data_IF_029839649371
#
_entry.id   IF_029839649371
#
_cell.length_a   1.000
_cell.length_b   1.000
_cell.length_c   1.000
_cell.angle_alpha   90.00
_cell.angle_beta   90.00
_cell.angle_gamma   90.00
#
_symmetry.space_group_name_H-M   'P 1'
#
loop_
_entity.id
_entity.type
_entity.pdbx_description
1 polymer ?
#
# COMPACT_ATOMS: atom_id res chain seq x y z
N UNK A 1 -108.15 39.07 67.26
CA UNK A 1 -107.47 40.26 67.89
C UNK A 1 -106.19 40.13 66.83
N UNK A 2 -106.13 41.16 66.28
CA UNK A 2 -105.55 42.77 65.72
C UNK A 2 -104.18 42.45 64.69
N UNK A 3 -105.05 42.66 63.57
CA UNK A 3 -104.28 43.34 62.36
C UNK A 3 -102.81 43.50 62.24
N UNK A 4 -102.26 43.56 61.36
CA UNK A 4 -101.71 44.52 60.47
C UNK A 4 -101.37 44.44 59.35
N UNK A 5 -101.47 45.18 58.43
CA UNK A 5 -101.31 45.85 56.92
C UNK A 5 -99.64 45.38 56.56
N UNK A 6 -99.68 44.81 55.50
CA UNK A 6 -98.82 45.08 54.28
C UNK A 6 -98.25 45.60 53.49
N UNK A 7 -97.62 46.28 53.39
CA UNK A 7 -96.68 47.06 52.15
C UNK A 7 -96.75 46.21 51.04
N UNK A 8 -96.95 46.69 49.57
CA UNK A 8 -96.32 46.22 48.76
C UNK A 8 -95.43 46.82 48.39
N UNK A 9 -94.32 46.65 48.13
CA UNK A 9 -93.15 46.62 47.31
C UNK A 9 -92.68 46.39 46.05
N UNK A 10 -92.88 47.47 44.94
CA UNK A 10 -92.57 47.04 43.66
C UNK A 10 -90.92 47.10 43.26
N UNK A 11 -90.82 45.61 43.36
CA UNK A 11 -89.46 45.34 42.94
C UNK A 11 -89.13 45.55 41.28
N UNK A 12 -88.19 46.41 40.71
CA UNK A 12 -88.36 46.86 39.69
C UNK A 12 -86.84 45.74 38.77
N UNK A 13 -87.36 44.74 38.69
CA UNK A 13 -86.37 44.31 37.49
C UNK A 13 -85.38 44.75 36.15
N UNK A 14 -84.37 45.07 36.73
CA UNK A 14 -83.59 45.59 36.01
C UNK A 14 -82.82 44.35 35.38
N UNK A 15 -83.01 44.49 33.97
CA UNK A 15 -82.62 43.34 32.85
C UNK A 15 -81.15 43.76 32.75
N UNK A 16 -80.49 42.80 33.60
CA UNK A 16 -78.72 43.01 33.16
C UNK A 16 -78.64 41.83 31.95
N UNK A 17 -78.13 42.87 30.71
CA UNK A 17 -77.38 42.68 29.42
C UNK A 17 -76.26 42.33 29.58
N UNK A 18 -75.77 40.93 29.90
CA UNK A 18 -74.50 40.55 29.38
C UNK A 18 -73.79 40.71 28.24
N UNK A 19 -73.10 41.32 27.98
CA UNK A 19 -72.48 42.06 27.10
C UNK A 19 -71.27 40.98 26.46
N UNK A 20 -71.29 40.20 25.64
CA UNK A 20 -70.54 38.95 25.01
C UNK A 20 -69.28 39.53 25.23
N UNK A 21 -68.28 39.57 25.63
CA UNK A 21 -66.83 40.22 25.29
C UNK A 21 -66.36 39.32 24.07
N UNK A 22 -66.93 40.03 23.02
CA UNK A 22 -65.65 39.43 21.52
C UNK A 22 -64.16 39.11 21.52
N UNK A 23 -63.68 38.10 21.74
CA UNK A 23 -62.13 37.63 21.99
C UNK A 23 -61.78 38.76 20.37
N UNK A 24 -60.27 39.18 20.62
CA UNK A 24 -59.57 39.69 19.48
C UNK A 24 -59.56 38.93 18.38
N UNK A 25 -59.92 39.09 17.64
CA UNK A 25 -59.43 38.62 16.49
C UNK A 25 -57.88 38.62 15.78
N UNK A 26 -57.07 37.54 16.51
CA UNK A 26 -55.65 37.30 16.34
C UNK A 26 -55.70 38.02 14.80
N UNK A 27 -55.24 39.08 14.40
CA UNK A 27 -54.87 39.45 12.77
C UNK A 27 -53.27 38.48 12.78
N UNK A 28 -53.42 37.35 12.19
CA UNK A 28 -52.07 36.31 11.61
C UNK A 28 -51.56 37.60 10.55
N UNK A 29 -50.67 37.92 11.21
CA UNK A 29 -49.55 38.96 10.17
C UNK A 29 -49.39 38.34 8.84
N UNK A 30 -49.66 38.65 7.60
CA UNK A 30 -49.16 38.45 6.73
C UNK A 30 -47.71 37.98 6.13
N UNK A 31 -46.94 38.54 6.58
CA UNK A 31 -46.01 38.73 7.25
C UNK A 31 -45.47 36.58 7.95
N UNK A 32 -46.23 36.24 9.27
CA UNK A 32 -46.26 34.88 9.84
C UNK A 32 -46.94 34.02 8.97
N UNK A 33 -47.51 34.07 8.14
CA UNK A 33 -48.42 33.12 6.98
C UNK A 33 -47.19 33.36 6.06
N UNK A 34 -46.61 34.00 5.33
CA UNK A 34 -45.62 34.01 4.12
C UNK A 34 -44.33 32.95 4.94
N UNK A 35 -43.94 33.16 5.84
CA UNK A 35 -42.76 32.59 6.62
C UNK A 35 -43.17 30.58 6.66
N UNK A 36 -44.71 30.86 7.48
CA UNK A 36 -44.81 29.49 7.83
C UNK A 36 -44.98 28.58 6.54
N UNK A 37 -45.49 29.10 5.11
CA UNK A 37 -45.31 28.23 3.39
C UNK A 37 -44.57 28.20 3.18
N UNK A 38 -42.91 29.62 3.54
CA UNK A 38 -41.72 29.18 3.22
C UNK A 38 -41.15 28.14 3.66
N UNK A 39 -41.27 28.03 4.77
CA UNK A 39 -40.93 26.65 5.80
C UNK A 39 -41.41 25.21 5.80
N UNK A 40 -42.72 25.26 5.28
CA UNK A 40 -43.55 24.00 4.20
C UNK A 40 -42.83 23.66 3.47
N UNK A 41 -42.56 24.74 2.74
CA UNK A 41 -41.57 24.74 1.15
C UNK A 41 -40.81 23.49 0.99
N UNK A 42 -39.86 24.55 2.25
CA UNK A 42 -38.72 24.21 2.33
C UNK A 42 -38.59 22.73 2.84
N UNK A 43 -39.40 22.32 4.13
CA UNK A 43 -39.73 20.56 5.02
C UNK A 43 -39.94 20.28 3.79
N UNK A 44 -41.24 20.62 2.47
CA UNK A 44 -41.39 19.13 1.69
C UNK A 44 -40.44 19.20 0.53
N UNK A 45 -39.18 20.13 0.23
CA UNK A 45 -38.23 19.87 -0.35
C UNK A 45 -37.58 19.39 0.10
N UNK A 46 -37.25 19.09 1.35
CA UNK A 46 -36.34 18.42 2.39
C UNK A 46 -37.26 16.87 2.21
N UNK A 47 -37.94 17.06 2.54
CA UNK A 47 -38.42 15.29 2.39
C UNK A 47 -38.72 15.08 1.12
N UNK A 48 -38.70 15.77 0.54
CA UNK A 48 -38.43 15.07 -1.26
C UNK A 48 -37.19 14.46 -1.49
N UNK A 49 -36.37 14.87 -0.99
CA UNK A 49 -34.82 14.84 -1.29
C UNK A 49 -34.49 13.47 -0.29
N UNK A 50 -34.84 13.82 0.86
CA UNK A 50 -35.17 12.29 1.22
C UNK A 50 -35.64 10.98 0.65
N UNK A 51 -36.66 11.90 0.31
CA UNK A 51 -37.51 9.98 -0.44
C UNK A 51 -36.47 9.84 -1.89
N UNK A 52 -36.07 10.66 -2.24
CA UNK A 52 -35.41 10.29 -3.65
C UNK A 52 -33.94 9.77 -3.51
N UNK A 53 -33.55 10.26 -2.08
CA UNK A 53 -31.96 9.49 -1.40
C UNK A 53 -32.15 8.06 -1.34
N UNK A 54 -33.33 7.75 -0.20
CA UNK A 54 -33.85 6.79 -0.01
C UNK A 54 -34.04 5.58 -1.31
N UNK A 55 -34.94 6.17 -2.27
CA UNK A 55 -35.13 5.41 -3.62
C UNK A 55 -33.98 4.99 -4.33
N UNK A 56 -32.95 6.37 -4.65
CA UNK A 56 -31.70 5.39 -5.09
C UNK A 56 -31.18 4.82 -4.51
N UNK A 57 -30.73 4.95 -3.19
CA UNK A 57 -30.13 4.06 -2.19
C UNK A 57 -30.27 2.24 -2.55
N UNK A 58 -32.06 2.55 -2.06
CA UNK A 58 -32.60 1.10 -2.07
C UNK A 58 -32.59 0.51 -3.96
N UNK A 59 -32.46 1.03 -4.73
CA UNK A 59 -32.08 0.77 -6.00
C UNK A 59 -30.58 0.43 -6.75
N UNK A 60 -29.91 0.84 -6.04
CA UNK A 60 -28.10 0.67 -5.81
C UNK A 60 -27.94 -0.39 -5.51
N UNK A 61 -28.40 -0.73 -3.95
CA UNK A 61 -28.83 -1.96 -3.08
C UNK A 61 -28.69 -2.68 -3.87
N UNK A 62 -30.41 -3.26 -4.51
CA UNK A 62 -30.53 -4.30 -5.35
C UNK A 62 -29.46 -5.10 -6.52
N UNK A 63 -28.77 -3.93 -6.89
CA UNK A 63 -28.04 -4.30 -8.19
C UNK A 63 -26.28 -4.18 -7.47
N UNK A 64 -26.36 -4.62 -6.14
CA UNK A 64 -25.06 -4.62 -5.72
C UNK A 64 -24.46 -6.49 -5.28
N UNK A 65 -23.22 -6.42 -6.52
CA UNK A 65 -23.12 -7.91 -6.36
C UNK A 65 -23.01 -8.70 -5.11
N UNK A 66 -23.26 -10.38 -5.28
CA UNK A 66 -23.54 -10.90 -4.24
C UNK A 66 -21.80 -10.83 -3.77
N UNK A 67 -21.92 -10.95 -2.04
CA UNK A 67 -20.56 -11.29 -1.68
C UNK A 67 -20.00 -12.56 -1.11
N UNK A 68 -20.44 -13.41 -1.48
CA UNK A 68 -19.79 -14.71 -1.28
C UNK A 68 -18.53 -14.76 -1.89
N UNK A 69 -17.80 -14.05 -2.79
CA UNK A 69 -16.30 -13.91 -2.74
C UNK A 69 -15.74 -13.33 -1.93
N UNK A 70 -15.84 -12.45 -0.55
CA UNK A 70 -15.25 -12.65 0.36
C UNK A 70 -15.75 -13.11 1.77
N UNK A 71 -16.54 -13.99 1.68
CA UNK A 71 -16.77 -15.00 3.05
C UNK A 71 -16.04 -16.07 2.22
N UNK A 72 -15.31 -15.97 0.74
CA UNK A 72 -14.36 -17.29 0.84
C UNK A 72 -13.59 -16.36 0.44
N UNK A 73 -13.06 -15.44 0.48
CA UNK A 73 -11.71 -14.85 0.07
C UNK A 73 -10.67 -15.77 0.38
N UNK A 74 -9.98 -16.13 -0.92
CA UNK A 74 -8.79 -16.58 -1.06
C UNK A 74 -7.98 -15.99 -1.66
N UNK A 75 -6.79 -15.12 -1.40
CA UNK A 75 -5.77 -14.23 -1.53
C UNK A 75 -5.10 -15.03 -2.94
N UNK A 76 -4.58 -14.53 -3.96
CA UNK A 76 -4.14 -14.96 -5.04
C UNK A 76 -2.94 -15.61 -4.56
N UNK A 77 -2.19 -16.68 -4.06
CA UNK A 77 -1.04 -17.27 -3.62
C UNK A 77 -0.15 -17.32 -4.20
N UNK A 78 1.22 -16.52 -4.98
CA UNK A 78 1.95 -17.34 -6.17
C UNK A 78 2.25 -18.94 -5.68
N UNK A 79 2.70 -19.36 -6.74
CA UNK A 79 3.23 -20.85 -6.60
C UNK A 79 4.47 -20.74 -6.19
N UNK A 80 5.03 -21.93 -5.61
CA UNK A 80 6.16 -22.03 -4.60
C UNK A 80 6.62 -23.11 -5.18
N UNK A 81 8.15 -22.89 -5.51
CA UNK A 81 8.90 -23.98 -5.73
C UNK A 81 10.14 -24.65 -5.38
N UNK A 82 9.82 -25.32 -4.15
CA UNK A 82 10.28 -25.90 -3.09
C UNK A 82 11.73 -27.39 -3.95
N UNK A 83 12.78 -27.11 -3.05
CA UNK A 83 14.12 -28.49 -3.15
C UNK A 83 13.67 -29.67 -2.47
N UNK A 84 14.44 -30.23 -2.70
CA UNK A 84 13.87 -31.62 -1.90
C UNK A 84 14.67 -31.46 -0.26
N UNK A 85 15.62 -30.76 -0.34
CA UNK A 85 15.76 -30.34 1.51
C UNK A 85 15.64 -28.49 1.77
N UNK A 86 14.32 -28.61 1.42
CA UNK A 86 13.06 -27.80 1.98
C UNK A 86 13.40 -26.33 1.46
N UNK A 87 14.38 -26.08 0.74
CA UNK A 87 14.73 -24.78 0.50
C UNK A 87 13.65 -23.82 -0.77
N UNK A 88 12.99 -22.69 -0.55
CA UNK A 88 12.40 -21.91 -1.53
C UNK A 88 13.73 -21.49 -3.35
N UNK A 89 13.16 -22.16 -4.16
CA UNK A 89 13.79 -22.29 -5.48
C UNK A 89 13.26 -21.28 -6.06
N UNK A 90 11.98 -21.32 -6.12
CA UNK A 90 11.37 -20.15 -7.20
C UNK A 90 9.73 -19.65 -6.26
N UNK A 91 9.58 -18.32 -6.68
CA UNK A 91 8.09 -18.01 -6.72
C UNK A 91 7.96 -17.06 -7.56
N UNK A 92 6.74 -17.56 -8.27
CA UNK A 92 6.02 -16.88 -9.51
C UNK A 92 4.64 -16.45 -9.44
N UNK A 93 4.20 -15.02 -9.87
CA UNK A 93 3.06 -14.83 -9.13
C UNK A 93 3.13 -13.23 -9.27
N UNK A 94 2.03 -12.78 -10.14
CA UNK A 94 2.14 -10.78 -10.36
C UNK A 94 2.30 -10.26 -8.76
N UNK A 95 1.76 -10.68 -8.06
CA UNK A 95 1.82 -9.67 -6.84
C UNK A 95 2.35 -10.64 -5.24
N UNK A 96 2.96 -10.16 -4.90
CA UNK A 96 3.88 -10.84 -3.21
C UNK A 96 2.15 -10.69 -1.97
N UNK A 97 1.95 -11.91 -2.19
CA UNK A 97 0.77 -12.05 -1.00
C UNK A 97 0.94 -13.17 0.32
N UNK A 98 0.96 -12.43 0.90
CA UNK A 98 1.02 -13.45 2.72
C UNK A 98 0.14 -13.10 2.98
N UNK A 99 -0.89 -14.46 3.45
CA UNK A 99 -1.48 -14.13 4.26
C UNK A 99 -1.21 -14.81 5.90
N UNK A 100 -1.92 -13.52 6.62
CA UNK A 100 -1.84 -13.49 7.60
C UNK A 100 -3.38 -13.63 8.58
N UNK A 101 -3.47 -14.67 9.77
CA UNK A 101 -4.72 -13.94 10.31
C UNK A 101 -4.72 -12.98 11.48
N UNK A 102 -6.09 -12.03 11.30
CA UNK A 102 -5.81 -11.29 12.22
C UNK A 102 -5.95 -11.80 13.89
N UNK A 103 -5.86 -13.18 13.93
CA UNK A 103 -5.59 -13.66 15.73
C UNK A 103 -4.43 -13.49 15.75
N UNK A 104 -3.29 -13.60 14.35
CA UNK A 104 -1.82 -13.47 15.27
C UNK A 104 -1.23 -12.31 14.45
N UNK A 105 -1.99 -11.61 14.39
CA UNK A 105 -1.88 -10.01 14.38
C UNK A 105 -1.22 -9.28 15.43
N UNK A 106 0.10 -8.66 15.95
CA UNK A 106 0.21 -8.05 17.17
C UNK A 106 -0.75 -6.91 17.42
N UNK A 107 -1.04 -6.19 18.37
CA UNK A 107 -2.74 -5.29 18.97
C UNK A 107 -1.52 -4.00 18.01
N UNK A 108 -0.29 -3.74 18.62
CA UNK A 108 -0.03 -2.52 18.24
C UNK A 108 -0.17 -2.20 16.26
N UNK A 109 -0.32 -3.35 15.31
CA UNK A 109 -0.24 -3.48 14.17
C UNK A 109 -1.80 -3.09 13.58
N UNK A 110 -2.35 -3.67 14.72
CA UNK A 110 -3.92 -3.44 14.82
C UNK A 110 -4.28 -1.92 14.77
N UNK A 111 -3.53 -1.30 15.99
CA UNK A 111 -3.72 -0.27 17.05
C UNK A 111 -3.35 0.81 15.19
N UNK A 112 -2.19 0.89 15.42
CA UNK A 112 -1.53 1.73 14.15
C UNK A 112 -2.44 1.70 12.50
N UNK A 113 -2.86 0.64 12.29
CA UNK A 113 -4.05 0.74 11.22
C UNK A 113 -5.54 1.20 11.59
N UNK A 114 -5.76 1.37 12.47
CA UNK A 114 -6.98 1.67 13.01
C UNK A 114 -7.03 3.50 13.78
N UNK A 115 -5.90 3.72 14.18
CA UNK A 115 -5.28 5.29 14.06
C UNK A 115 -4.64 6.11 13.08
N UNK A 116 -4.38 5.09 12.02
CA UNK A 116 -4.13 6.11 10.69
C UNK A 116 -5.21 6.08 9.59
N UNK A 117 -5.94 5.02 9.52
CA UNK A 117 -7.27 4.97 8.43
C UNK A 117 -8.57 4.94 9.17
N UNK A 118 -9.19 4.50 10.41
CA UNK A 118 -10.18 4.69 11.23
C UNK A 118 -10.63 4.45 11.88
N UNK A 119 -10.35 5.11 13.29
CA UNK A 119 -10.32 4.71 14.41
C UNK A 119 -11.40 4.58 15.46
N UNK A 120 -12.55 5.06 14.14
CA UNK A 120 -13.74 4.29 15.12
C UNK A 120 -14.42 3.18 14.35
N UNK A 121 -13.65 2.59 13.99
CA UNK A 121 -13.60 1.15 13.17
C UNK A 121 -15.19 0.21 13.44
N UNK A 122 -14.69 -0.36 15.03
CA UNK A 122 -15.26 -1.16 15.71
C UNK A 122 -17.24 -0.39 16.17
N UNK A 123 -17.30 0.79 15.66
CA UNK A 123 -18.04 1.73 16.88
C UNK A 123 -19.33 1.80 15.44
N UNK A 124 -18.81 2.27 14.40
CA UNK A 124 -20.05 2.68 13.41
C UNK A 124 -19.71 1.26 12.16
N UNK A 125 -21.36 1.43 11.44
CA UNK A 125 -21.96 0.51 10.79
C UNK A 125 -21.46 0.25 9.44
N UNK A 126 -19.96 0.74 9.19
CA UNK A 126 -19.39 1.03 7.77
C UNK A 126 -19.38 2.08 7.41
N UNK A 127 -19.91 3.31 7.95
CA UNK A 127 -19.21 4.59 7.51
C UNK A 127 -19.73 5.71 8.94
N UNK A 128 -18.64 6.75 8.63
CA UNK A 128 -19.00 7.33 9.47
C UNK A 128 -19.15 8.88 9.45
N UNK A 129 -20.12 8.91 9.72
CA UNK A 129 -21.38 10.04 9.14
C UNK A 129 -20.32 11.46 10.11
N UNK A 130 -19.92 11.36 11.11
CA UNK A 130 -19.12 12.41 11.58
C UNK A 130 -17.73 12.61 11.31
N UNK A 131 -17.18 11.61 10.57
CA UNK A 131 -16.02 12.07 9.81
C UNK A 131 -16.16 12.68 8.82
N UNK A 132 -16.75 12.44 7.57
CA UNK A 132 -17.58 12.60 6.29
C UNK A 132 -17.51 14.30 6.44
N UNK A 133 -18.48 14.43 7.66
CA UNK A 133 -19.44 15.75 7.98
C UNK A 133 -17.60 17.03 8.53
N UNK A 134 -17.05 16.38 9.66
CA UNK A 134 -15.72 16.87 9.76
C UNK A 134 -14.76 16.98 8.60
N UNK A 135 -14.41 16.20 7.71
CA UNK A 135 -14.16 15.91 6.35
C UNK A 135 -14.59 17.35 5.49
N UNK A 136 -16.05 17.51 5.27
CA UNK A 136 -16.46 18.15 4.33
C UNK A 136 -16.37 19.84 4.79
N UNK A 137 -16.99 19.91 5.98
CA UNK A 137 -16.18 21.43 7.15
C UNK A 137 -14.68 21.83 6.60
N UNK A 138 -13.90 21.20 7.27
CA UNK A 138 -12.40 21.34 7.18
C UNK A 138 -11.86 21.77 5.57
N UNK A 139 -12.29 20.79 4.37
CA UNK A 139 -11.97 21.05 3.17
C UNK A 139 -12.99 22.45 2.61
N UNK A 140 -13.94 22.85 2.96
CA UNK A 140 -14.41 24.02 2.98
C UNK A 140 -14.19 25.28 3.23
N UNK A 141 -13.49 25.34 4.41
CA UNK A 141 -13.10 26.34 5.24
C UNK A 141 -11.37 26.60 5.16
N UNK A 142 -10.81 25.50 4.81
CA UNK A 142 -8.55 25.07 4.50
C UNK A 142 -8.74 25.68 2.58
N UNK A 143 -9.56 24.93 2.23
CA UNK A 143 -9.54 24.70 0.28
C UNK A 143 -8.64 23.79 0.03
N UNK A 144 -8.42 22.84 1.34
CA UNK A 144 -7.62 21.77 1.07
C UNK A 144 -7.77 20.52 1.06
N UNK A 145 -7.97 19.46 -0.15
CA UNK A 145 -8.73 18.56 -0.10
C UNK A 145 -7.75 17.12 1.00
N UNK A 146 -7.69 17.72 2.15
CA UNK A 146 -6.86 17.20 3.11
C UNK A 146 -6.83 15.88 4.13
N UNK A 147 -8.00 15.77 4.25
CA UNK A 147 -8.93 14.51 4.96
C UNK A 147 -9.42 13.63 4.28
N UNK A 148 -9.07 12.52 4.44
CA UNK A 148 -9.93 10.96 3.52
C UNK A 148 -10.66 10.79 4.61
N UNK A 149 -12.35 10.78 4.30
CA UNK A 149 -13.55 10.13 5.28
C UNK A 149 -13.88 8.83 4.95
N UNK A 150 -13.04 8.51 4.35
CA UNK A 150 -13.31 6.67 3.87
C UNK A 150 -12.99 5.26 4.61
N UNK A 151 -13.83 4.71 5.34
CA UNK A 151 -13.62 3.73 6.24
C UNK A 151 -12.81 2.85 5.74
N UNK A 152 -12.40 2.24 6.26
CA UNK A 152 -11.73 0.30 6.09
C UNK A 152 -12.40 -0.28 5.39
N UNK A 153 -14.15 -0.21 5.78
CA UNK A 153 -15.29 -1.10 4.91
C UNK A 153 -15.10 -0.34 3.62
N UNK A 154 -14.99 0.83 3.31
CA UNK A 154 -15.26 1.22 2.38
C UNK A 154 -14.33 1.15 1.54
N UNK A 155 -13.06 0.99 1.95
CA UNK A 155 -11.43 0.78 1.07
C UNK A 155 -11.95 -0.38 0.53
N UNK A 156 -12.33 -1.66 1.83
CA UNK A 156 -12.59 -3.16 1.30
C UNK A 156 -13.33 -3.23 0.04
N UNK A 157 -15.14 -2.47 0.04
CA UNK A 157 -16.00 -2.86 -1.19
C UNK A 157 -15.26 -1.47 -2.32
N UNK A 158 -14.22 -1.01 -2.72
CA UNK A 158 -13.68 -0.28 -3.21
C UNK A 158 -12.51 -1.00 -4.19
N UNK A 159 -12.03 -1.79 -3.39
CA UNK A 159 -11.00 -3.21 -3.61
C UNK A 159 -11.63 -4.10 -4.17
N UNK A 160 -12.74 -4.61 -3.86
CA UNK A 160 -13.49 -5.66 -4.30
C UNK A 160 -14.23 -5.86 -5.29
N UNK A 161 -14.90 -4.57 -5.41
CA UNK A 161 -16.06 -4.48 -6.28
C UNK A 161 -16.37 -3.50 -7.17
N UNK A 162 -15.23 -2.51 -6.76
CA UNK A 162 -15.19 -1.11 -7.90
C UNK A 162 -14.32 -1.31 -8.96
N UNK A 163 -14.59 -0.40 -10.19
CA UNK A 163 -13.29 0.16 -10.78
C UNK A 163 -12.91 0.83 -10.53
N UNK A 164 -11.16 1.54 -11.04
CA UNK A 164 -10.45 2.78 -10.79
C UNK A 164 -11.05 4.05 -10.99
N UNK A 165 -12.19 3.98 -11.42
CA UNK A 165 -12.49 5.25 -12.06
C UNK A 165 -13.17 6.61 -10.70
N UNK A 166 -12.87 7.49 -10.66
CA UNK A 166 -13.29 8.46 -9.66
C UNK A 166 -14.40 9.32 -9.89
N UNK A 167 -15.71 8.63 -10.05
CA UNK A 167 -17.23 8.91 -10.00
C UNK A 167 -17.58 8.96 -8.72
N UNK A 168 -18.90 9.92 -8.65
CA UNK A 168 -19.81 10.29 -7.48
C UNK A 168 -20.80 9.29 -7.36
N UNK A 169 -21.12 8.43 -8.60
CA UNK A 169 -21.68 6.97 -8.81
C UNK A 169 -21.18 6.09 -8.30
N UNK A 170 -19.59 5.86 -8.44
CA UNK A 170 -18.82 4.94 -7.42
C UNK A 170 -18.65 5.17 -6.45
N UNK A 171 -18.77 6.38 -5.48
CA UNK A 171 -18.72 6.57 -4.45
C UNK A 171 -19.89 6.38 -3.54
N UNK A 172 -21.60 6.29 -3.99
CA UNK A 172 -22.25 5.66 -3.71
C UNK A 172 -22.60 4.31 -3.49
N UNK A 173 -21.82 3.80 -4.67
CA UNK A 173 -21.80 1.95 -4.70
C UNK A 173 -20.79 1.78 -3.45
N UNK A 174 -19.78 2.09 -3.24
CA UNK A 174 -18.91 2.48 -2.40
C UNK A 174 -19.89 2.21 -0.63
N UNK A 175 -20.65 3.18 -0.35
CA UNK A 175 -21.13 3.54 0.66
C UNK A 175 -22.42 2.05 0.51
N UNK A 176 -23.12 1.63 -0.65
CA UNK A 176 -24.40 1.07 -0.54
C UNK A 176 -23.27 -0.59 -0.17
N UNK A 177 -22.29 -0.46 -0.76
CA UNK A 177 -21.65 -2.28 -0.13
C UNK A 177 -20.88 -1.86 1.07
N UNK A 178 -20.37 -1.03 1.70
CA UNK A 178 -20.30 -0.82 2.88
C UNK A 178 -21.04 -1.12 4.37
N UNK A 179 -22.72 -1.04 3.77
CA UNK A 179 -23.47 -1.80 4.46
C UNK A 179 -23.93 -2.72 4.06
N UNK A 180 -23.51 -3.45 2.74
CA UNK A 180 -24.47 -4.44 2.72
C UNK A 180 -22.33 -5.45 3.50
N UNK A 181 -21.88 -5.59 3.14
CA UNK A 181 -20.55 -5.59 3.98
C UNK A 181 -20.52 -5.94 5.84
N UNK A 182 -21.36 -5.29 6.02
CA UNK A 182 -21.05 -4.23 7.72
C UNK A 182 -22.32 -5.72 8.13
N UNK A 183 -23.29 -5.67 7.03
CA UNK A 183 -24.38 -6.86 7.66
C UNK A 183 -23.83 -8.03 6.99
N UNK A 184 -23.35 -8.95 6.50
CA UNK A 184 -22.95 -10.52 6.65
C UNK A 184 -21.23 -10.81 6.91
N UNK A 185 -20.85 -9.80 7.61
CA UNK A 185 -19.36 -10.02 8.06
C UNK A 185 -18.95 -9.56 9.16
N UNK A 186 -18.21 -9.91 9.97
CA UNK A 186 -17.85 -9.24 11.22
C UNK A 186 -16.57 -8.21 11.41
N UNK A 187 -16.89 -7.09 12.15
CA UNK A 187 -15.75 -6.39 12.21
C UNK A 187 -14.19 -7.52 11.84
N UNK A 188 -14.05 -8.13 12.82
CA UNK A 188 -12.51 -9.06 12.31
C UNK A 188 -12.05 -9.32 11.19
N UNK A 189 -13.91 -9.78 10.63
CA UNK A 189 -13.01 -10.68 9.25
C UNK A 189 -12.84 -8.98 8.11
N UNK A 190 -14.07 -8.14 8.43
CA UNK A 190 -13.33 -7.04 7.33
C UNK A 190 -12.36 -6.79 7.12
N UNK A 191 -11.47 -6.68 8.97
CA UNK A 191 -10.23 -6.13 9.03
C UNK A 191 -9.31 -6.98 8.27
N UNK A 192 -9.80 -8.14 8.73
CA UNK A 192 -8.75 -9.23 8.26
C UNK A 192 -8.56 -9.21 6.62
N UNK A 193 -9.38 -9.24 6.08
CA UNK A 193 -9.75 -8.41 4.81
C UNK A 193 -8.92 -7.50 4.10
N UNK A 194 -9.10 -6.56 4.64
CA UNK A 194 -8.40 -5.06 4.66
C UNK A 194 -6.93 -5.46 4.73
N UNK A 195 -6.32 -5.68 5.97
CA UNK A 195 -4.75 -6.45 6.07
C UNK A 195 -4.23 -7.32 5.13
N UNK A 196 -4.74 -8.15 4.37
CA UNK A 196 -4.76 -9.38 3.79
C UNK A 196 -4.19 -8.78 2.20
N UNK A 197 -5.17 -7.70 1.68
CA UNK A 197 -5.71 -6.90 0.70
C UNK A 197 -5.18 -5.93 0.18
N UNK A 198 -4.87 -4.72 1.31
CA UNK A 198 -4.47 -3.30 0.74
C UNK A 198 -3.35 -3.32 -0.10
N UNK A 199 -2.89 -2.56 -0.97
CA UNK A 199 -1.40 -2.47 -2.03
C UNK A 199 -0.88 -1.26 -1.37
N UNK A 200 0.26 -1.73 -0.74
CA UNK A 200 1.33 -1.09 0.36
C UNK A 200 2.69 -0.36 -0.60
N UNK A 201 2.95 -0.75 -2.22
CA UNK A 201 3.79 -0.21 -2.39
C UNK A 201 4.80 -1.73 -3.09
N UNK A 202 5.94 -1.48 -3.70
CA UNK A 202 6.75 -2.65 -4.12
C UNK A 202 5.90 -4.05 -4.40
N UNK A 203 5.05 -3.90 -5.09
CA UNK A 203 4.01 -5.01 -5.07
C UNK A 203 3.83 -5.58 -3.88
N UNK A 204 3.91 -5.00 -3.25
CA UNK A 204 3.59 -5.64 -1.79
C UNK A 204 1.86 -5.28 -1.46
N UNK A 205 1.32 -6.25 -1.24
CA UNK A 205 -0.58 -6.84 -1.33
C UNK A 205 -0.49 -7.07 0.36
N UNK A 206 -0.77 -6.63 1.22
CA UNK A 206 -1.22 -6.69 2.76
C UNK A 206 0.28 -6.04 3.52
N UNK A 207 -0.50 -6.27 4.94
CA UNK A 207 0.80 -5.62 5.79
C UNK A 207 1.91 -6.78 6.19
N UNK A 208 1.36 -8.40 5.62
CA UNK A 208 2.67 -9.49 6.35
C UNK A 208 3.92 -9.33 5.11
N UNK A 209 3.06 -9.10 3.92
CA UNK A 209 3.78 -8.90 2.69
C UNK A 209 4.73 -7.63 2.70
N UNK A 210 4.23 -6.73 3.02
CA UNK A 210 4.89 -5.17 3.17
C UNK A 210 5.84 -5.56 4.60
N UNK A 211 6.17 -5.73 5.26
CA UNK A 211 6.40 -6.14 6.72
C UNK A 211 8.24 -6.69 6.30
N UNK A 212 7.58 -8.21 5.21
CA UNK A 212 9.00 -8.87 4.75
C UNK A 212 9.78 -7.62 3.06
N UNK A 213 9.37 -7.02 3.28
CA UNK A 213 9.42 -6.81 1.89
C UNK A 213 10.06 -5.15 2.10
N UNK A 214 9.78 -4.33 3.29
CA UNK A 214 10.11 -3.19 4.08
C UNK A 214 11.32 -3.23 4.73
N UNK A 215 11.19 -4.27 5.64
CA UNK A 215 11.95 -4.90 7.28
C UNK A 215 12.46 -5.87 6.94
N UNK A 216 12.50 -7.11 6.20
CA UNK A 216 12.76 -8.29 5.82
C UNK A 216 12.35 -9.03 6.74
N UNK A 217 10.90 -8.78 8.26
CA UNK A 217 10.73 -9.64 8.98
C UNK A 217 9.23 -9.80 8.22
N UNK A 218 8.86 -11.09 9.72
CA UNK A 218 7.42 -11.29 9.54
C UNK A 218 6.84 -9.83 10.47
N UNK A 219 5.00 -9.99 10.57
CA UNK A 219 4.34 -8.86 10.84
C UNK A 219 4.88 -9.10 12.43
N UNK A 220 4.55 -9.90 12.64
CA UNK A 220 4.87 -10.15 14.36
C UNK A 220 6.31 -9.86 14.96
N UNK A 221 6.97 -9.77 14.25
CA UNK A 221 8.61 -8.74 14.20
C UNK A 221 9.01 -7.29 14.37
N UNK A 222 7.97 -6.75 14.19
CA UNK A 222 7.94 -5.19 13.53
C UNK A 222 8.19 -4.50 15.05
N UNK A 223 8.38 -3.28 14.69
CA UNK A 223 8.34 -2.46 16.45
C UNK A 223 7.40 -1.90 15.64
N UNK A 224 6.65 -1.10 16.79
CA UNK A 224 5.99 0.40 16.82
C UNK A 224 5.87 1.04 15.66
N UNK A 225 7.00 1.77 15.66
CA UNK A 225 7.44 2.58 14.84
C UNK A 225 7.26 1.98 12.80
N UNK A 226 7.73 0.77 12.59
CA UNK A 226 7.82 0.26 11.85
C UNK A 226 6.46 -0.30 11.13
N UNK A 227 5.42 -0.50 12.50
CA UNK A 227 4.28 -0.58 12.45
C UNK A 227 3.16 0.58 11.91
N UNK A 228 3.38 1.86 12.31
CA UNK A 228 2.70 2.74 11.92
C UNK A 228 3.47 3.38 10.29
N UNK A 229 5.23 3.06 10.22
CA UNK A 229 5.25 3.27 9.07
C UNK A 229 3.98 2.35 7.66
N UNK A 230 3.86 1.45 7.88
CA UNK A 230 2.95 0.16 7.19
C UNK A 230 1.60 1.09 7.34
N UNK A 231 0.89 1.44 8.23
CA UNK A 231 -0.29 1.85 8.31
C UNK A 231 -0.16 3.23 7.71
N UNK A 232 0.81 4.15 7.46
CA UNK A 232 1.03 5.30 6.77
C UNK A 232 1.02 4.77 5.18
N UNK A 233 0.75 3.75 4.77
CA UNK A 233 1.38 3.43 3.11
C UNK A 233 0.11 3.51 2.17
N UNK A 234 -1.17 3.22 2.60
CA UNK A 234 -2.59 3.36 1.83
C UNK A 234 -2.84 4.44 1.09
N UNK A 235 -2.83 5.31 2.09
CA UNK A 235 -2.92 6.81 1.51
C UNK A 235 -2.49 6.83 0.42
N UNK A 236 -1.04 7.00 -0.13
CA UNK A 236 0.16 7.33 -0.88
C UNK A 236 1.30 6.46 -0.85
N UNK A 237 0.58 5.05 -1.64
CA UNK A 237 2.29 4.40 -1.01
C UNK A 237 3.32 4.08 -1.95
N UNK A 238 3.25 4.72 -2.96
CA UNK A 238 4.05 5.40 -3.80
C UNK A 238 5.00 6.92 -3.08
N UNK A 239 4.35 7.76 -2.35
CA UNK A 239 4.85 8.64 -1.69
C UNK A 239 5.16 8.39 -0.26
N UNK A 240 4.70 8.06 -0.02
CA UNK A 240 5.11 7.16 1.74
C UNK A 240 6.17 6.32 2.12
N UNK A 241 6.70 5.96 0.68
CA UNK A 241 7.33 4.61 0.33
C UNK A 241 8.59 4.75 1.13
N UNK A 242 9.03 4.21 2.33
CA UNK A 242 10.12 4.41 2.76
C UNK A 242 11.70 4.06 2.28
N UNK A 243 11.61 3.27 1.35
CA UNK A 243 12.89 3.31 0.59
C UNK A 243 13.32 4.03 -0.32
N UNK A 244 11.79 5.07 -1.02
CA UNK A 244 12.13 5.66 -2.19
C UNK A 244 12.37 7.31 -1.74
N UNK A 245 11.12 7.58 -0.52
CA UNK A 245 11.33 8.75 -0.13
C UNK A 245 11.11 8.49 1.66
N UNK A 246 11.79 8.18 2.04
CA UNK A 246 12.42 8.37 3.10
C UNK A 246 12.02 9.61 4.01
N UNK A 247 12.13 10.56 3.79
CA UNK A 247 11.43 11.73 4.71
C UNK A 247 10.31 12.18 4.50
N UNK A 248 9.53 11.85 3.62
CA UNK A 248 8.22 11.77 3.59
C UNK A 248 7.39 10.25 4.34
N UNK A 249 8.28 9.43 4.79
CA UNK A 249 8.08 8.14 5.03
C UNK A 249 7.85 8.53 7.01
N UNK A 250 9.12 9.16 6.96
CA UNK A 250 9.63 9.26 8.55
C UNK A 250 8.14 10.43 9.17
N UNK A 251 7.57 11.74 8.21
CA UNK A 251 6.59 12.45 8.09
C UNK A 251 5.25 11.87 8.81
N UNK A 252 4.93 10.77 7.53
CA UNK A 252 3.77 10.29 7.58
C UNK A 252 3.68 8.51 8.85
N UNK A 253 4.85 8.31 8.96
CA UNK A 253 5.14 7.31 10.68
C UNK A 253 4.68 8.25 11.94
N UNK A 254 5.75 9.52 11.59
CA UNK A 254 5.32 10.67 12.87
C UNK A 254 3.55 10.85 13.76
N UNK A 255 3.34 10.75 12.32
CA UNK A 255 1.61 11.45 12.33
C UNK A 255 0.94 10.10 12.80
N UNK A 256 1.13 8.95 12.49
CA UNK A 256 0.42 7.36 12.72
C UNK A 256 0.96 7.37 14.20
N UNK A 257 1.90 7.54 14.62
CA UNK A 257 2.62 7.35 16.20
C UNK A 257 1.56 8.40 16.94
N UNK A 258 1.79 9.62 16.17
CA UNK A 258 0.71 10.81 17.56
C UNK A 258 -0.61 10.41 17.08
N UNK A 259 -1.25 10.06 16.25
CA UNK A 259 -2.78 8.93 16.60
C UNK A 259 -2.80 8.63 17.04
N UNK A 260 -1.71 7.25 17.47
CA UNK A 260 -1.86 6.12 18.31
C UNK A 260 -1.90 7.19 19.57
N UNK A 261 -0.93 7.57 19.58
CA UNK A 261 -0.73 8.62 21.52
C UNK A 261 -2.14 8.96 21.55
N UNK A 262 -2.53 10.01 20.37
CA UNK A 262 -3.60 10.62 21.40
C UNK A 262 -5.00 9.84 21.09
N UNK A 263 -4.92 8.59 20.90
CA UNK A 263 -6.38 7.46 21.10
C UNK A 263 -5.68 6.29 22.17
N UNK A 264 -4.31 6.61 22.94
CA UNK A 264 -4.12 5.85 24.52
C UNK A 264 -3.58 4.54 23.82
N UNK A 265 -3.83 3.97 22.47
CA UNK A 265 -2.47 3.44 21.94
C UNK A 265 -1.25 2.87 22.52
N UNK A 266 -0.62 3.94 22.93
CA UNK A 266 0.66 3.88 23.11
C UNK A 266 1.05 5.13 24.06
N UNK A 267 1.89 5.02 25.00
CA UNK A 267 2.11 6.10 26.06
C UNK A 267 3.15 7.17 25.22
N UNK A 268 2.99 8.55 26.13
CA UNK A 268 3.98 9.17 25.55
C UNK A 268 5.78 8.84 25.68
N UNK A 269 6.44 7.85 26.38
CA UNK A 269 7.25 7.58 26.13
C UNK A 269 7.44 6.39 25.39
N UNK A 270 6.94 5.86 24.83
CA UNK A 270 6.65 5.00 23.34
C UNK A 270 7.11 6.13 22.23
N UNK A 271 6.02 6.98 22.54
CA UNK A 271 6.05 7.78 21.10
C UNK A 271 6.92 8.50 20.91
N UNK A 272 7.94 9.49 22.19
CA UNK A 272 8.93 10.19 21.75
C UNK A 272 10.03 9.14 21.45
N UNK A 273 10.46 7.99 22.08
CA UNK A 273 11.12 6.64 21.62
C UNK A 273 11.09 6.67 20.21
N UNK A 274 10.17 5.89 19.20
CA UNK A 274 9.81 5.33 18.19
C UNK A 274 9.92 6.38 17.05
N UNK A 275 9.62 7.75 17.79
CA UNK A 275 9.90 8.66 16.59
C UNK A 275 11.31 9.44 16.38
N UNK A 276 11.96 9.34 17.86
CA UNK A 276 13.56 9.62 17.94
C UNK A 276 13.97 8.31 16.98
N UNK A 277 13.81 7.37 16.74
CA UNK A 277 14.61 6.10 16.09
C UNK A 277 14.39 6.40 14.46
N UNK A 278 15.58 6.00 13.81
CA UNK A 278 16.11 6.61 12.34
C UNK A 278 15.15 5.11 12.21
N UNK A 279 14.47 5.64 10.65
CA UNK A 279 13.48 4.44 9.88
C UNK A 279 14.56 3.42 9.39
N UNK A 280 15.11 2.13 10.20
CA UNK A 280 15.68 1.14 8.68
C UNK A 280 14.84 0.33 8.26
N UNK A 281 15.01 0.77 6.95
CA UNK A 281 14.30 -0.20 5.73
C UNK A 281 15.36 -1.22 5.49
N UNK A 282 15.15 -2.41 5.06
CA UNK A 282 16.17 -3.42 4.42
C UNK A 282 16.46 -2.63 3.57
N UNK A 283 17.91 -2.08 3.49
CA UNK A 283 18.54 -1.36 2.26
C UNK A 283 18.20 -2.16 1.37
N UNK A 284 17.54 -1.71 0.63
CA UNK A 284 17.44 -1.61 -0.96
C UNK A 284 18.76 -1.59 -1.91
N UNK A 285 19.67 -2.99 -1.92
CA UNK A 285 20.62 -2.86 -2.30
C UNK A 285 20.16 -2.31 -3.94
N UNK A 286 21.01 -1.71 -4.09
CA UNK A 286 21.25 -1.59 -5.94
C UNK A 286 20.94 -2.71 -6.61
N UNK A 287 19.61 -1.69 -8.05
CA UNK A 287 19.23 -2.73 -8.56
C UNK A 287 19.70 -3.85 -9.09
N UNK A 288 21.37 -4.19 -8.76
CA UNK A 288 22.31 -5.37 -9.26
C UNK A 288 22.38 -6.23 -7.75
N UNK A 289 21.95 -5.68 -6.67
CA UNK A 289 22.06 -6.08 -4.91
C UNK A 289 20.51 -6.73 -5.19
N UNK A 290 18.79 -5.81 -5.53
CA UNK A 290 18.09 -6.55 -5.37
C UNK A 290 18.02 -7.70 -6.71
N UNK A 291 18.87 -7.65 -7.50
CA UNK A 291 18.31 -9.40 -7.98
C UNK A 291 19.60 -10.16 -7.60
N UNK A 292 20.67 -10.10 -6.34
CA UNK A 292 21.15 -11.03 -5.93
C UNK A 292 20.96 -10.79 -4.22
N UNK A 293 20.37 -9.79 -3.54
CA UNK A 293 20.09 -10.29 -2.30
C UNK A 293 17.93 -10.50 -2.25
N UNK A 294 17.25 -10.27 -2.95
CA UNK A 294 15.94 -10.87 -3.39
C UNK A 294 16.13 -12.11 -3.58
N UNK A 295 16.98 -12.73 -4.41
CA UNK A 295 17.01 -14.37 -4.76
C UNK A 295 18.24 -14.53 -3.95
N UNK A 296 17.53 -15.20 -2.95
CA UNK A 296 18.71 -16.02 -1.89
C UNK A 296 19.50 -17.32 -3.01
N UNK A 297 20.57 -17.46 -2.88
CA UNK A 297 21.87 -18.25 -3.32
C UNK A 297 21.24 -19.59 -4.03
N UNK A 298 19.98 -19.76 -3.59
CA UNK A 298 19.05 -21.03 -4.41
C UNK A 298 18.48 -20.76 -5.39
N UNK A 299 17.52 -19.42 -5.34
CA UNK A 299 16.64 -19.22 -6.34
C UNK A 299 17.81 -19.06 -7.62
N UNK A 300 19.02 -18.23 -7.73
CA UNK A 300 20.00 -17.98 -8.40
C UNK A 300 20.36 -19.23 -8.80
N UNK A 301 21.18 -20.31 -8.65
CA UNK A 301 21.28 -21.68 -8.73
C UNK A 301 20.28 -22.55 -9.42
N UNK A 302 19.15 -22.42 -8.88
CA UNK A 302 18.18 -23.63 -9.64
C UNK A 302 17.13 -22.83 -10.55
N UNK A 303 17.40 -21.75 -10.82
CA UNK A 303 16.27 -20.72 -12.13
C UNK A 303 15.56 -21.42 -12.47
N UNK A 304 16.59 -22.32 -13.24
CA UNK A 304 16.03 -23.09 -14.88
C UNK A 304 15.23 -23.93 -14.52
N UNK A 305 15.43 -25.12 -13.44
CA UNK A 305 14.69 -25.96 -13.04
C UNK A 305 13.22 -25.20 -11.87
N UNK A 306 13.53 -24.20 -11.30
CA UNK A 306 12.15 -23.99 -10.58
C UNK A 306 11.40 -23.23 -11.77
N UNK A 307 11.56 -22.85 -13.36
CA UNK A 307 11.31 -22.29 -14.90
C UNK A 307 10.04 -23.21 -14.99
N UNK A 308 11.23 -24.55 -15.16
CA UNK A 308 10.47 -26.34 -15.90
C UNK A 308 9.88 -26.40 -15.32
N UNK A 309 9.55 -26.38 -13.49
CA UNK A 309 8.28 -26.87 -12.91
C UNK A 309 7.22 -25.76 -13.31
N UNK A 310 7.43 -24.25 -13.06
CA UNK A 310 6.92 -23.66 -13.43
C UNK A 310 5.67 -23.69 -14.68
N UNK A 311 6.56 -24.29 -15.54
CA UNK A 311 5.98 -24.35 -17.18
C UNK A 311 5.08 -25.36 -16.57
N UNK A 312 5.52 -27.01 -16.17
CA UNK A 312 4.56 -27.88 -15.99
C UNK A 312 3.67 -27.91 -15.35
N UNK A 313 3.87 -27.07 -14.44
CA UNK A 313 2.48 -26.59 -13.49
C UNK A 313 0.76 -25.92 -14.55
N UNK A 314 1.78 -24.64 -15.15
CA UNK A 314 1.26 -24.06 -16.32
C UNK A 314 0.28 -24.91 -16.92
N UNK A 315 0.92 -25.78 -17.40
CA UNK A 315 0.53 -26.93 -18.35
C UNK A 315 -0.76 -27.32 -17.85
N UNK A 316 -1.08 -27.85 -17.19
CA UNK A 316 -2.29 -28.13 -16.00
C UNK A 316 -3.17 -27.16 -15.57
N UNK A 317 -2.77 -26.15 -14.93
CA UNK A 317 -3.74 -25.40 -14.23
C UNK A 317 -3.58 -23.73 -14.69
N UNK A 318 -2.92 -23.84 -15.85
CA UNK A 318 -3.05 -22.74 -16.70
C UNK A 318 -3.24 -21.11 -15.64
N UNK A 319 -3.81 -20.44 -16.11
CA UNK A 319 -3.50 -19.21 -15.45
C UNK A 319 -3.66 -19.30 -13.43
N UNK A 320 -4.41 -20.39 -13.48
CA UNK A 320 -4.50 -21.01 -11.71
C UNK A 320 -3.26 -21.11 -10.87
N UNK A 321 -2.54 -21.28 -12.12
CA UNK A 321 -1.21 -21.64 -11.36
C UNK A 321 -0.20 -20.67 -10.93
N UNK A 322 -0.76 -19.13 -10.78
CA UNK A 322 -0.51 -18.07 -10.23
C UNK A 322 -1.45 -17.34 -9.19
N UNK A 323 -2.46 -18.16 -8.61
CA UNK A 323 -3.21 -17.58 -7.74
C UNK A 323 -3.53 -18.48 -6.85
N UNK A 324 -3.43 -19.80 -7.04
CA UNK A 324 -3.96 -21.44 -6.23
C UNK A 324 -3.08 -21.44 -4.52
N UNK A 325 -1.87 -20.35 -4.95
CA UNK A 325 -0.95 -21.02 -3.57
C UNK A 325 -0.66 -22.40 -3.83
N UNK A 326 -0.31 -22.75 -4.74
CA UNK A 326 0.19 -24.38 -5.51
C UNK A 326 1.61 -24.34 -5.01
N UNK A 327 2.02 -25.65 -4.06
CA UNK A 327 3.83 -25.85 -3.67
C UNK A 327 4.20 -26.61 -4.66
N UNK A 328 4.83 -26.64 -5.33
CA UNK A 328 5.78 -27.28 -5.89
C UNK A 328 7.03 -28.41 -5.39
N UNK A 329 7.05 -29.19 -5.24
CA UNK A 329 8.58 -30.07 -4.18
C UNK A 329 8.77 -30.57 -5.21
N UNK A 330 10.48 -30.41 -5.97
CA UNK A 330 11.16 -31.23 -6.36
C UNK A 330 11.96 -31.90 -6.11
N UNK A 331 13.06 -32.96 -6.91
CA UNK A 331 13.94 -33.70 -5.87
C UNK A 331 15.14 -32.93 -6.35
N UNK A 332 15.79 -31.62 -6.64
CA UNK A 332 16.78 -30.97 -6.43
C UNK A 332 17.05 -30.66 -5.02
N UNK A 333 18.09 -31.72 -5.41
CA UNK A 333 19.47 -31.22 -4.05
C UNK A 333 19.79 -30.02 -4.16
N UNK A 334 19.77 -28.99 -3.46
CA UNK A 334 20.82 -27.96 -3.59
C UNK A 334 22.29 -27.42 -3.67
N UNK A 335 22.84 -28.57 -2.93
CA UNK A 335 24.61 -28.89 -3.03
C UNK A 335 24.93 -29.35 -4.23
N UNK A 336 23.98 -30.66 -5.17
CA UNK A 336 24.36 -30.94 -5.74
C UNK A 336 24.43 -30.42 -7.01
N UNK A 337 23.12 -29.09 -6.70
CA UNK A 337 22.41 -27.88 -7.72
C UNK A 337 23.70 -27.29 -7.94
N UNK A 338 24.20 -26.42 -6.47
CA UNK A 338 25.44 -25.74 -6.65
C UNK A 338 27.07 -26.35 -7.60
N UNK A 339 27.03 -27.82 -7.26
CA UNK A 339 27.91 -27.94 -7.78
C UNK A 339 28.43 -28.32 -8.94
N UNK A 340 26.73 -28.44 -9.59
CA UNK A 340 26.67 -28.66 -11.46
C UNK A 340 27.03 -27.25 -12.12
N UNK A 341 26.38 -26.12 -11.14
CA UNK A 341 26.35 -24.58 -11.67
C UNK A 341 27.94 -23.97 -11.89
N UNK A 342 28.56 -24.76 -10.56
CA UNK A 342 29.77 -24.30 -10.39
C UNK A 342 30.97 -24.73 -11.81
N UNK A 343 30.09 -26.00 -11.78
CA UNK A 343 31.56 -26.82 -12.88
C UNK A 343 30.96 -26.61 -14.35
N UNK A 344 29.65 -26.14 -14.73
CA UNK A 344 29.08 -25.08 -15.97
C UNK A 344 29.95 -24.01 -15.97
N UNK A 345 30.01 -23.06 -15.23
CA UNK A 345 30.62 -21.83 -15.31
C UNK A 345 32.00 -22.06 -15.15
N UNK A 346 32.36 -23.10 -14.53
CA UNK A 346 33.94 -23.00 -14.72
C UNK A 346 34.48 -22.94 -15.87
N UNK A 347 33.75 -24.69 -16.55
CA UNK A 347 34.06 -24.88 -17.67
C UNK A 347 33.44 -23.58 -18.81
N UNK A 348 32.35 -22.90 -18.78
CA UNK A 348 32.28 -21.73 -19.74
C UNK A 348 33.39 -20.80 -20.02
N UNK A 349 33.86 -20.22 -19.01
CA UNK A 349 34.73 -19.66 -18.36
C UNK A 349 36.33 -19.94 -19.23
N UNK A 350 36.31 -20.68 -18.95
CA UNK A 350 37.90 -21.92 -19.32
C UNK A 350 37.71 -21.69 -20.52
N UNK A 351 36.12 -22.52 -21.48
CA UNK A 351 36.09 -22.07 -23.15
C UNK A 351 36.36 -20.69 -23.49
N UNK A 352 35.95 -19.85 -22.91
CA UNK A 352 35.50 -18.48 -23.32
C UNK A 352 37.04 -17.71 -23.47
N UNK A 353 37.83 -18.45 -21.99
CA UNK A 353 39.40 -18.21 -22.11
C UNK A 353 40.13 -18.46 -22.75
N UNK A 354 40.13 -19.31 -23.80
CA UNK A 354 40.81 -20.44 -25.12
C UNK A 354 40.59 -19.45 -26.43
N UNK A 355 38.86 -19.23 -26.48
CA UNK A 355 38.96 -18.63 -27.22
C UNK A 355 39.10 -16.67 -27.50
N UNK A 356 39.83 -16.35 -26.60
CA UNK A 356 40.36 -15.12 -26.66
C UNK A 356 38.95 -14.06 -26.17
N UNK A 357 39.82 -12.98 -25.53
CA UNK A 357 39.11 -11.88 -25.33
C UNK A 357 38.11 -11.23 -27.09
N UNK A 358 36.71 -10.89 -26.01
CA UNK A 358 35.84 -9.99 -27.62
C UNK A 358 36.30 -8.84 -27.53
N UNK A 359 36.37 -8.08 -27.04
CA UNK A 359 36.65 -6.71 -26.28
C UNK A 359 35.55 -6.52 -25.19
N UNK A 360 35.37 -5.60 -25.00
CA UNK A 360 33.90 -4.62 -23.94
C UNK A 360 33.13 -4.60 -23.88
N UNK A 361 32.03 -4.79 -23.25
CA UNK A 361 30.20 -4.52 -23.59
C UNK A 361 30.08 -3.29 -23.86
N UNK A 362 30.84 -2.80 -23.89
CA UNK A 362 30.66 -0.63 -24.32
C UNK A 362 31.44 -0.18 -23.83
N UNK A 363 31.46 1.51 -24.73
CA UNK A 363 32.44 2.13 -24.20
C UNK A 363 31.79 3.41 -23.86
N UNK A 364 32.29 3.92 -22.53
CA UNK A 364 31.60 5.33 -21.35
C UNK A 364 32.50 6.23 -21.85
N UNK A 365 31.60 7.31 -22.05
CA UNK A 365 32.42 8.59 -22.27
C UNK A 365 32.16 9.43 -20.43
N UNK A 366 33.31 9.39 -19.86
CA UNK A 366 33.43 9.91 -18.09
C UNK A 366 33.49 11.13 -18.13
N UNK A 367 33.68 11.98 -19.04
CA UNK A 367 33.50 13.78 -19.43
C UNK A 367 34.92 14.36 -18.47
N UNK A 368 34.80 15.16 -18.30
CA UNK A 368 35.68 16.09 -17.05
C UNK A 368 35.48 15.32 -15.39
N UNK A 369 36.86 15.45 -15.04
CA UNK A 369 37.19 14.64 -13.99
C UNK A 369 36.11 14.47 -12.84
N UNK A 370 35.59 16.15 -12.77
CA UNK A 370 34.79 16.00 -11.61
C UNK A 370 33.41 15.15 -11.61
N UNK A 371 33.00 14.84 -12.93
CA UNK A 371 31.58 14.04 -13.25
C UNK A 371 31.89 12.61 -13.27
N UNK A 372 33.67 12.31 -13.25
CA UNK A 372 33.75 10.68 -13.29
C UNK A 372 32.79 9.73 -12.06
N UNK A 373 32.53 10.31 -10.82
CA UNK A 373 32.06 9.17 -10.11
C UNK A 373 30.52 9.31 -10.25
N UNK A 374 29.73 10.10 -10.88
CA UNK A 374 28.38 10.10 -11.73
C UNK A 374 28.07 9.32 -12.33
N UNK A 375 29.30 9.73 -14.03
CA UNK A 375 29.04 9.08 -14.67
C UNK A 375 29.18 7.79 -15.04
N UNK A 376 30.46 7.19 -13.66
CA UNK A 376 30.59 5.84 -13.79
C UNK A 376 29.21 5.23 -13.03
N UNK A 377 28.60 5.47 -12.10
CA UNK A 377 27.63 5.27 -11.46
C UNK A 377 26.18 4.74 -12.55
N UNK A 378 25.95 6.17 -13.04
CA UNK A 378 25.07 5.86 -14.18
C UNK A 378 25.58 4.97 -15.27
N UNK A 379 26.50 4.28 -15.81
CA UNK A 379 27.36 3.47 -16.21
C UNK A 379 26.68 1.84 -15.96
N UNK A 380 27.00 1.91 -14.54
CA UNK A 380 27.12 0.69 -13.76
C UNK A 380 25.45 0.39 -13.26
N UNK A 381 25.15 1.47 -13.21
CA UNK A 381 23.31 0.87 -12.94
C UNK A 381 22.64 1.01 -14.33
N UNK A 382 22.83 1.24 -15.86
CA UNK A 382 22.43 0.48 -17.54
C UNK A 382 22.58 -0.67 -17.16
N UNK A 383 23.72 -1.10 -16.69
CA UNK A 383 24.55 -2.14 -16.68
C UNK A 383 23.40 -3.94 -16.25
N UNK A 384 23.03 -5.21 -17.17
CA UNK A 384 22.62 -5.65 -16.22
C UNK A 384 22.94 -6.87 -15.51
N UNK A 385 22.96 -7.01 -14.12
CA UNK A 385 23.29 -7.43 -13.03
C UNK A 385 23.80 -9.34 -12.89
N UNK A 386 24.79 -9.67 -13.30
CA UNK A 386 25.60 -11.11 -13.74
C UNK A 386 25.24 -11.49 -12.04
N UNK A 387 24.65 -12.58 -11.67
CA UNK A 387 25.09 -13.17 -10.35
C UNK A 387 26.57 -13.84 -10.17
N UNK A 388 27.10 -13.78 -11.04
CA UNK A 388 28.41 -14.74 -11.36
C UNK A 388 29.31 -13.42 -11.87
N UNK A 389 29.15 -12.79 -11.79
CA UNK A 389 30.34 -11.28 -13.18
C UNK A 389 29.97 -9.89 -12.56
N UNK A 390 30.68 -9.42 -12.13
CA UNK A 390 30.87 -8.01 -11.50
C UNK A 390 31.19 -6.75 -12.61
N UNK A 391 30.27 -6.31 -13.19
CA UNK A 391 30.53 -5.27 -14.30
C UNK A 391 31.04 -4.01 -13.38
N UNK A 392 32.28 -3.61 -14.32
CA UNK A 392 33.10 -2.75 -13.89
C UNK A 392 33.79 -2.08 -15.09
N UNK A 393 33.84 -0.40 -14.68
CA UNK A 393 34.21 0.65 -15.78
C UNK A 393 35.94 0.77 -15.64
N UNK A 394 36.32 0.23 -16.89
CA UNK A 394 37.99 0.73 -16.74
C UNK A 394 38.07 2.33 -16.85
N UNK A 395 39.00 2.58 -15.86
CA UNK A 395 39.27 4.09 -15.97
C UNK A 395 41.11 4.50 -15.82
N UNK A 396 41.78 3.10 -16.25
CA UNK A 396 43.00 3.30 -16.22
C UNK A 396 43.44 2.30 -17.25
N UNK A 397 44.85 1.80 -18.39
CA UNK A 397 45.11 0.97 -18.75
C UNK A 397 45.77 0.92 -19.31
N UNK A 398 47.19 0.47 -19.00
CA UNK A 398 48.18 0.15 -19.08
C UNK A 398 48.74 -1.05 -20.01
N UNK A 399 49.90 -1.88 -20.40
CA UNK A 399 50.40 -2.82 -20.98
C UNK A 399 50.68 -3.96 -19.68
N UNK A 400 50.55 -3.35 -18.41
CA UNK A 400 50.72 -4.20 -17.15
C UNK A 400 49.77 -4.34 -16.39
N UNK A 401 48.83 -3.30 -16.21
CA UNK A 401 47.90 -3.10 -15.18
C UNK A 401 46.52 -2.16 -15.69
N UNK A 402 45.45 -2.84 -15.19
CA UNK A 402 44.05 -2.01 -15.39
C UNK A 402 43.31 -1.76 -14.05
N UNK A 403 43.37 -0.32 -13.79
CA UNK A 403 42.05 -0.11 -12.87
C UNK A 403 40.92 -0.04 -13.71
N UNK A 404 39.89 -0.71 -12.44
CA UNK A 404 38.73 -0.81 -13.20
C UNK A 404 37.55 -0.56 -11.83
N UNK A 405 36.92 0.61 -11.68
CA UNK A 405 36.18 0.98 -10.76
C UNK A 405 34.38 0.07 -10.36
N UNK A 406 34.37 -0.95 -9.40
CA UNK A 406 33.26 -1.42 -9.19
C UNK A 406 32.25 -0.77 -8.89
N UNK A 407 32.41 0.46 -8.39
CA UNK A 407 31.54 1.78 -7.57
C UNK A 407 32.29 2.66 -8.00
N UNK A 408 31.58 3.92 -7.37
CA UNK A 408 31.77 5.42 -7.28
C UNK A 408 33.05 5.49 -6.46
N UNK A 409 33.10 4.57 -5.50
CA UNK A 409 34.51 4.42 -4.61
C UNK A 409 35.10 3.42 -4.20
N UNK A 410 35.21 2.54 -5.12
CA UNK A 410 35.79 1.23 -5.24
C UNK A 410 36.47 0.94 -6.43
N UNK A 411 37.62 0.56 -6.63
CA UNK A 411 38.39 0.23 -7.50
C UNK A 411 39.03 -1.26 -7.46
N UNK A 412 39.35 -1.62 -8.78
CA UNK A 412 40.29 -3.33 -8.15
C UNK A 412 41.10 -2.90 -9.32
N UNK A 413 42.42 -3.21 -9.22
CA UNK A 413 43.67 -3.35 -10.06
C UNK A 413 43.65 -5.00 -10.45
N UNK A 414 43.78 -5.24 -11.99
CA UNK A 414 44.15 -6.04 -12.62
C UNK A 414 45.66 -6.39 -13.06
N UNK A 415 46.30 -7.53 -12.84
CA UNK A 415 47.80 -7.55 -12.20
C UNK A 415 47.83 -8.10 -14.29
N UNK A 416 49.11 -8.29 -14.04
CA UNK A 416 49.27 -8.64 -16.12
C UNK A 416 49.03 -10.36 -15.70
N UNK A 417 49.06 -10.66 -15.17
CA UNK A 417 48.58 -12.56 -14.08
C UNK A 417 46.74 -12.85 -14.96
N UNK A 418 46.53 -11.94 -14.31
CA UNK A 418 45.05 -11.29 -14.26
C UNK A 418 44.24 -11.71 -15.82
N UNK A 419 45.39 -10.45 -16.39
CA UNK A 419 44.88 -10.23 -17.86
C UNK A 419 45.68 -11.19 -18.93
N UNK A 420 46.49 -12.23 -18.82
CA UNK A 420 46.73 -12.90 -19.93
C UNK A 420 46.30 -13.38 -20.76
N UNK A 421 44.75 -13.66 -20.44
CA UNK A 421 43.93 -13.94 -22.09
C UNK A 421 43.61 -12.55 -23.14
N UNK A 422 43.77 -11.40 -22.45
CA UNK A 422 42.87 -9.83 -22.79
C UNK A 422 44.07 -9.35 -23.45
N UNK A 423 45.41 -9.65 -22.81
CA UNK A 423 47.03 -8.85 -22.60
C UNK A 423 46.56 -8.58 -24.73
N UNK A 424 46.54 -9.65 -25.49
CA UNK A 424 46.83 -8.94 -27.30
C UNK A 424 45.73 -7.58 -27.77
N UNK A 425 45.19 -7.37 -26.51
CA UNK A 425 43.42 -6.46 -27.01
C UNK A 425 43.97 -5.45 -26.50
N UNK A 426 44.65 -5.09 -24.96
CA UNK A 426 44.37 -4.11 -24.38
C UNK A 426 46.20 -2.97 -24.91
N UNK A 427 47.19 -3.28 -25.51
CA UNK A 427 47.78 -2.62 -27.05
C UNK A 427 47.68 -2.17 -27.89
N UNK A 428 46.42 -2.44 -28.37
CA UNK A 428 45.40 -1.53 -29.49
C UNK A 428 44.41 -0.78 -29.10
N UNK A 429 43.78 -1.04 -27.85
CA UNK A 429 42.97 0.24 -26.52
C UNK A 429 43.58 1.02 -26.63
N UNK A 430 44.72 1.12 -25.94
CA UNK A 430 45.32 2.88 -25.33
C UNK A 430 45.62 3.47 -27.00
N UNK A 431 46.08 3.44 -28.08
CA UNK A 431 46.04 3.93 -29.18
C UNK A 431 45.13 4.43 -29.73
N UNK A 432 43.82 3.72 -29.59
CA UNK A 432 42.56 4.23 -30.79
C UNK A 432 41.09 5.04 -30.09
N UNK A 433 40.88 4.69 -28.70
CA UNK A 433 40.15 4.96 -28.00
C UNK A 433 40.84 5.62 -26.11
N UNK A 434 40.38 7.39 -26.57
CA UNK A 434 40.29 8.06 -25.50
C UNK A 434 39.36 7.25 -24.44
N UNK A 435 38.02 6.73 -25.12
CA UNK A 435 37.09 6.28 -24.25
C UNK A 435 37.17 5.18 -23.41
N UNK A 436 37.01 5.42 -21.83
CA UNK A 436 36.86 3.93 -20.84
C UNK A 436 35.92 2.88 -21.30
N UNK A 437 36.42 1.73 -21.12
CA UNK A 437 35.34 0.85 -21.24
C UNK A 437 34.59 -0.32 -20.58
N UNK A 438 33.73 -0.43 -20.63
CA UNK A 438 32.72 -1.07 -19.67
C UNK A 438 32.91 -2.61 -19.92
N UNK A 439 33.45 -3.22 -18.38
CA UNK A 439 33.59 -4.69 -18.82
C UNK A 439 33.42 -5.12 -17.20
N UNK A 440 32.70 -6.91 -17.51
CA UNK A 440 32.57 -7.45 -16.56
C UNK A 440 33.58 -8.28 -16.14
N UNK A 441 33.89 -8.19 -14.61
CA UNK A 441 35.11 -9.37 -14.32
C UNK A 441 34.59 -10.10 -13.36
N UNK A 442 34.98 -11.73 -13.77
CA UNK A 442 35.10 -12.70 -12.59
C UNK A 442 36.10 -12.74 -11.80
N UNK A 443 35.37 -12.98 -10.75
CA UNK A 443 36.05 -13.78 -9.42
C UNK A 443 37.32 -14.78 -9.67
#
# INVERSE_FOLDING_TARGET
>A
SSHTHGRRIHVTQTKRTTAARKKPARKSSRAGSVLAWLFGIAAAGIASGLLLAVFVFAFIYRQLPPIDTLADYRPRVPLRVWSADGKLIGEFGEERRDFVRLSEVPEHVKHAILAAEDDGFYEHPGIEITGIIRAALSNALTGRRGQGGSTITQQVARNFFLSSERTYTRKLYEIAMSFKIERNLSKDQILEIYMNQIYLGQRAYGFQSAARTYFGRSLDQISVGEAATLAGLPVAPSAYNPIVNPTRATMRKNYVLGRMRDLGYIDELTYESEKAQPMQTRRVATQQEIVTANMSEEFVTAKYAAELARMLVYDVFKEETYSRGLNVYTTIDMGAQKTAVDAVRRQLISYDRKYGYRGPEAYIDLGPAEKHAENIRAALAKTTASPFMVAAVVTEADSKVIRAALSANETVTLDAESLKFGRRHLGKVSKQYKDLSLIHISE
#
